data_IF_429826440940
#
_entry.id   IF_429826440940
#
_cell.length_a   1.000
_cell.length_b   1.000
_cell.length_c   1.000
_cell.angle_alpha   90.00
_cell.angle_beta   90.00
_cell.angle_gamma   90.00
#
_symmetry.space_group_name_H-M   'P 1'
#
loop_
_entity.id
_entity.type
_entity.pdbx_description
1 polymer ?
#
# COMPACT_ATOMS: atom_id res chain seq x y z
N UNK A 1 -3.89 -5.26 24.34
CA UNK A 1 -3.47 -4.34 22.90
C UNK A 1 -4.66 -3.35 23.33
N UNK A 2 -4.69 -2.28 23.07
CA UNK A 2 -5.23 -0.87 22.87
C UNK A 2 -6.36 -1.63 22.10
N UNK A 3 -7.61 -2.13 22.02
CA UNK A 3 -9.27 -2.10 21.48
C UNK A 3 -8.91 -1.36 20.32
N UNK A 4 -9.28 -1.97 18.99
CA UNK A 4 -9.02 -1.52 17.80
C UNK A 4 -10.76 -0.10 17.45
N UNK A 5 -10.15 1.02 17.62
CA UNK A 5 -11.25 2.03 17.48
C UNK A 5 -11.66 2.25 16.07
N UNK A 6 -12.91 2.44 16.07
CA UNK A 6 -13.66 2.76 14.83
C UNK A 6 -12.84 3.75 13.90
N UNK A 7 -12.26 5.13 14.67
CA UNK A 7 -11.25 6.65 14.28
C UNK A 7 -10.12 5.41 13.19
N UNK A 8 -9.22 4.20 14.04
CA UNK A 8 -8.47 3.44 13.39
C UNK A 8 -8.97 2.63 11.45
N UNK A 9 -9.86 2.23 12.60
CA UNK A 9 -10.47 1.56 11.05
C UNK A 9 -10.44 2.28 9.86
N UNK A 10 -11.31 3.70 10.09
CA UNK A 10 -11.53 4.38 9.38
C UNK A 10 -10.23 4.93 8.63
N UNK A 11 -8.89 5.04 8.82
CA UNK A 11 -8.11 5.63 8.76
C UNK A 11 -7.14 4.54 8.03
N UNK A 12 -7.69 3.23 8.34
CA UNK A 12 -7.13 1.92 7.61
C UNK A 12 -7.42 1.79 6.02
N UNK A 13 -8.71 2.10 6.02
CA UNK A 13 -9.76 2.06 4.99
C UNK A 13 -9.26 3.28 3.75
N UNK A 14 -8.67 4.50 4.56
CA UNK A 14 -8.26 5.26 3.43
C UNK A 14 -6.88 4.63 2.71
N UNK A 15 -6.26 4.06 3.80
CA UNK A 15 -5.09 3.70 3.07
C UNK A 15 -5.08 2.91 2.24
N UNK A 16 -5.91 1.73 2.56
CA UNK A 16 -6.50 0.90 1.91
C UNK A 16 -7.46 1.02 0.24
N UNK A 17 -7.63 2.43 -0.06
CA UNK A 17 -8.44 3.30 -0.49
C UNK A 17 -10.04 2.37 -0.70
N UNK A 18 -10.58 2.49 0.72
CA UNK A 18 -11.72 1.36 0.54
C UNK A 18 -13.06 2.78 0.96
N UNK A 19 -13.81 2.44 0.30
CA UNK A 19 -15.16 3.73 0.85
C UNK A 19 -16.18 2.76 2.05
N UNK A 20 -16.15 3.07 2.88
CA UNK A 20 -16.82 2.30 3.69
C UNK A 20 -17.93 3.26 4.54
N UNK A 21 -19.22 2.66 4.87
CA UNK A 21 -20.13 3.71 5.84
C UNK A 21 -19.91 3.61 7.42
N UNK A 22 -20.42 4.29 8.05
CA UNK A 22 -20.39 3.69 9.59
C UNK A 22 -20.68 2.94 10.29
N UNK A 23 -21.87 2.13 9.94
CA UNK A 23 -21.99 0.66 10.15
C UNK A 23 -21.94 -0.11 9.53
N UNK A 24 -20.69 -0.22 8.93
CA UNK A 24 -19.30 -1.25 8.16
C UNK A 24 -18.28 -1.05 9.10
N UNK A 25 -17.91 0.43 9.46
CA UNK A 25 -16.42 0.63 10.16
C UNK A 25 -16.34 -0.26 11.49
N UNK A 26 -18.35 0.23 12.06
CA UNK A 26 -18.58 -0.21 13.32
C UNK A 26 -18.54 -2.14 13.24
N UNK A 27 -18.94 -2.72 12.34
CA UNK A 27 -18.84 -4.25 12.10
C UNK A 27 -17.20 -4.33 12.20
N UNK A 28 -16.55 -3.79 11.13
CA UNK A 28 -15.32 -3.81 10.87
C UNK A 28 -14.28 -4.27 12.38
N UNK A 29 -14.69 -3.14 12.70
CA UNK A 29 -13.88 -2.84 14.45
C UNK A 29 -13.83 -3.76 15.22
N UNK A 30 -14.73 -4.62 15.47
CA UNK A 30 -15.24 -6.05 16.31
C UNK A 30 -14.84 -7.16 15.56
N UNK A 31 -14.37 -7.00 14.30
CA UNK A 31 -13.76 -8.87 13.63
C UNK A 31 -12.73 -8.37 13.62
N UNK A 32 -11.54 -7.08 13.65
CA UNK A 32 -10.74 -6.75 13.67
C UNK A 32 -9.56 -7.10 14.82
N UNK A 33 -10.58 -6.80 16.23
CA UNK A 33 -10.18 -7.17 17.11
C UNK A 33 -9.64 -8.39 17.19
N UNK A 34 -10.47 -9.20 16.94
CA UNK A 34 -10.68 -10.71 17.01
C UNK A 34 -9.57 -11.34 16.63
N UNK A 35 -8.84 -10.73 14.83
CA UNK A 35 -7.62 -11.14 14.33
C UNK A 35 -6.29 -10.67 15.26
N UNK A 36 -6.45 -9.15 16.05
CA UNK A 36 -5.49 -9.09 16.77
C UNK A 36 -5.45 -9.85 17.61
N UNK A 37 -6.55 -10.22 18.45
CA UNK A 37 -6.34 -11.13 19.29
C UNK A 37 -5.29 -12.49 19.64
N UNK A 38 -5.86 -13.06 17.94
CA UNK A 38 -5.35 -14.31 17.69
C UNK A 38 -3.57 -13.64 17.10
N UNK A 39 -3.50 -12.57 16.79
CA UNK A 39 -1.90 -12.32 16.66
C UNK A 39 -1.33 -12.57 17.90
N UNK A 40 -1.68 -11.96 18.94
CA UNK A 40 -1.30 -11.68 20.14
C UNK A 40 -0.78 -13.41 20.30
N UNK A 41 -1.06 -14.51 20.51
CA UNK A 41 -0.73 -16.09 20.36
C UNK A 41 -0.20 -16.29 19.83
N UNK A 42 0.27 -15.94 18.51
CA UNK A 42 1.72 -15.78 17.47
C UNK A 42 2.87 -14.94 18.07
N UNK A 43 2.80 -13.74 18.81
CA UNK A 43 3.62 -13.37 19.13
C UNK A 43 4.74 -13.64 20.29
N UNK A 44 4.16 -14.62 20.86
CA UNK A 44 4.25 -15.64 22.28
C UNK A 44 5.08 -16.72 21.54
N UNK A 45 5.01 -17.14 20.57
CA UNK A 45 6.18 -18.30 19.62
C UNK A 45 7.17 -18.03 18.95
N UNK A 46 7.04 -16.51 18.67
CA UNK A 46 8.50 -15.94 17.37
C UNK A 46 9.23 -15.90 18.12
N UNK A 47 10.46 -16.74 18.34
CA UNK A 47 11.43 -16.55 18.56
C UNK A 47 12.41 -15.82 17.37
N UNK A 48 13.42 -14.55 17.58
CA UNK A 48 13.67 -14.30 16.88
C UNK A 48 15.01 -14.54 15.98
N UNK A 49 14.96 -15.94 16.32
CA UNK A 49 16.04 -16.90 15.80
C UNK A 49 15.45 -17.66 14.49
N UNK A 50 14.13 -17.49 13.84
CA UNK A 50 13.49 -17.72 12.63
C UNK A 50 14.38 -17.20 11.30
N UNK A 51 15.36 -17.81 10.51
CA UNK A 51 15.79 -17.10 9.01
C UNK A 51 14.17 -16.49 8.73
N UNK A 52 14.47 -15.79 8.35
CA UNK A 52 13.52 -15.07 7.27
C UNK A 52 13.00 -15.85 5.56
N UNK A 53 12.15 -16.41 5.46
CA UNK A 53 11.68 -17.27 4.37
C UNK A 53 12.09 -16.33 3.42
N UNK A 54 13.57 -16.46 2.32
CA UNK A 54 14.01 -15.84 1.42
C UNK A 54 13.49 -16.83 0.32
N UNK A 55 11.98 -16.66 0.13
CA UNK A 55 12.16 -17.55 -1.46
C UNK A 55 13.15 -16.70 -2.51
N UNK A 56 13.56 -17.61 -3.17
CA UNK A 56 14.87 -17.31 -4.39
C UNK A 56 14.00 -16.84 -5.54
N UNK A 57 14.16 -15.36 -4.92
CA UNK A 57 13.91 -13.93 -6.65
C UNK A 57 14.60 -14.48 -7.86
N UNK A 58 14.04 -15.39 -8.83
CA UNK A 58 14.47 -15.86 -10.12
C UNK A 58 14.59 -14.18 -10.62
N UNK A 59 15.62 -13.30 -10.71
CA UNK A 59 16.11 -12.26 -11.83
C UNK A 59 15.90 -12.95 -13.11
N UNK A 60 14.94 -12.53 -13.62
CA UNK A 60 15.04 -12.77 -15.39
C UNK A 60 15.44 -11.48 -16.29
N UNK A 61 16.92 -12.24 -16.54
CA UNK A 61 17.62 -11.30 -17.37
C UNK A 61 16.61 -11.01 -18.95
N UNK A 62 16.53 -10.13 -19.30
CA UNK A 62 15.22 -9.39 -20.21
C UNK A 62 16.19 -9.67 -21.90
N UNK A 63 15.84 -10.78 -22.23
CA UNK A 63 16.24 -10.33 -23.55
C UNK A 63 14.92 -10.39 -24.19
N UNK A 64 14.72 -9.40 -24.57
CA UNK A 64 13.40 -9.44 -25.60
C UNK A 64 12.81 -10.09 -26.83
N UNK A 65 11.83 -10.56 -26.39
CA UNK A 65 11.39 -11.43 -27.56
C UNK A 65 9.74 -11.44 -27.53
N UNK A 66 9.39 -10.20 -28.65
CA UNK A 66 8.13 -9.96 -28.86
C UNK A 66 7.24 -10.63 -29.48
N UNK A 67 6.45 -10.79 -29.66
CA UNK A 67 5.20 -11.97 -30.36
C UNK A 67 5.02 -13.18 -28.77
N UNK A 68 3.97 -13.47 -28.54
CA UNK A 68 2.23 -13.18 -29.06
C UNK A 68 1.17 -12.71 -28.50
N UNK A 69 -0.02 -12.17 -28.47
CA UNK A 69 -0.65 -12.29 -27.39
C UNK A 69 -1.26 -10.44 -26.70
N UNK A 70 -0.56 -9.59 -26.98
CA UNK A 70 -0.72 -8.25 -27.10
C UNK A 70 -1.93 -7.65 -27.69
N UNK A 71 -3.26 -7.70 -27.03
CA UNK A 71 -4.24 -7.15 -28.06
C UNK A 71 -3.92 -5.54 -28.37
N UNK A 72 -3.92 -5.33 -29.68
CA UNK A 72 -3.50 -3.80 -30.05
C UNK A 72 -4.29 -2.97 -29.46
N UNK A 73 -3.32 -1.84 -28.88
CA UNK A 73 -3.88 -0.70 -27.94
C UNK A 73 -4.89 0.09 -29.39
N UNK A 74 -6.25 -0.34 -29.44
CA UNK A 74 -7.04 0.35 -29.52
C UNK A 74 -7.22 1.67 -29.70
N UNK A 75 -7.46 2.80 -29.40
CA UNK A 75 -7.06 4.15 -29.57
C UNK A 75 -8.16 4.66 -28.03
N UNK A 76 -8.12 4.13 -27.72
CA UNK A 76 -9.20 5.10 -26.07
C UNK A 76 -8.51 4.75 -25.40
N UNK A 77 -7.40 5.50 -24.85
CA UNK A 77 -6.24 5.52 -23.34
C UNK A 77 -7.58 5.15 -22.50
N UNK A 78 -6.97 4.53 -21.55
CA UNK A 78 -7.53 4.36 -20.21
C UNK A 78 -8.01 6.01 -19.74
N UNK A 79 -9.50 6.06 -20.00
CA UNK A 79 -9.57 7.78 -19.36
C UNK A 79 -9.76 7.54 -17.80
N UNK A 80 -8.70 7.70 -17.26
CA UNK A 80 -8.72 7.54 -16.31
C UNK A 80 -9.11 9.40 -15.33
N UNK A 81 -10.37 9.63 -14.53
CA UNK A 81 -10.57 10.53 -14.44
C UNK A 81 -8.83 11.76 -13.84
N UNK A 82 -8.75 13.03 -14.22
CA UNK A 82 -7.42 13.97 -14.06
C UNK A 82 -7.34 13.90 -12.34
N UNK A 83 -6.52 13.27 -12.14
CA UNK A 83 -5.74 13.70 -10.74
C UNK A 83 -6.48 14.97 -10.24
N UNK A 84 -7.02 15.23 -9.28
CA UNK A 84 -7.58 16.90 -8.84
C UNK A 84 -6.39 17.25 -8.45
N UNK A 85 -6.10 17.65 -8.41
CA UNK A 85 -4.52 18.92 -7.91
C UNK A 85 -5.30 19.60 -6.49
N UNK A 86 -4.97 18.79 -5.43
CA UNK A 86 -5.12 19.44 -4.11
C UNK A 86 -4.38 20.74 -3.97
N UNK A 87 -5.62 21.57 -4.13
CA UNK A 87 -5.15 23.28 -3.67
C UNK A 87 -5.04 22.91 -2.44
N UNK A 88 -3.52 23.35 -2.41
CA UNK A 88 -2.93 23.30 -0.81
C UNK A 88 -1.67 21.96 -0.27
N UNK A 89 -0.80 21.58 -1.33
CA UNK A 89 0.36 21.19 -0.76
C UNK A 89 1.19 21.84 -1.50
N UNK A 90 1.95 23.01 -0.86
CA UNK A 90 3.19 23.87 -1.32
C UNK A 90 4.64 22.29 -1.52
N UNK A 91 4.91 22.07 -3.43
CA UNK A 91 5.57 21.24 -3.69
C UNK A 91 6.83 22.24 -2.49
N UNK A 92 7.53 21.26 -1.51
CA UNK A 92 8.69 21.78 -0.93
C UNK A 92 9.37 21.32 -2.57
N UNK A 93 10.39 22.82 -2.77
CA UNK A 93 10.97 23.08 -3.82
C UNK A 93 12.43 22.16 -3.66
N UNK A 94 12.48 21.42 -3.76
CA UNK A 94 13.64 20.52 -3.57
C UNK A 94 14.97 21.58 -4.25
N UNK A 95 15.26 22.87 -3.61
CA UNK A 95 16.50 23.43 -4.17
C UNK A 95 17.81 22.99 -3.92
N UNK A 96 18.09 22.15 -5.39
CA UNK A 96 19.44 21.43 -5.39
C UNK A 96 20.41 22.93 -5.54
N UNK A 97 21.10 23.24 -4.73
CA UNK A 97 22.03 24.00 -4.42
C UNK A 97 23.67 23.20 -4.51
N UNK A 98 23.37 23.44 -6.27
CA UNK A 98 25.21 23.65 -6.54
C UNK A 98 26.00 24.06 -5.80
N UNK A 99 27.15 23.29 -5.10
CA UNK A 99 27.87 24.13 -4.71
C UNK A 99 29.14 24.09 -5.54
N UNK A 100 29.68 25.46 -6.57
CA UNK A 100 30.19 25.77 -7.17
C UNK A 100 30.98 26.53 -6.19
N UNK A 101 32.55 25.70 -6.04
CA UNK A 101 33.59 26.18 -6.25
C UNK A 101 34.18 27.83 -6.02
N UNK A 102 34.79 27.69 -4.63
CA UNK A 102 36.12 28.44 -4.55
C UNK A 102 36.98 28.04 -3.46
#
# INVERSE_FOLDING_TARGET
MSAITTEQVKHLAELARIEMTEDELNAMAAELDIIVSSMEHLSETVTPDIPRPAIRFRFRTSCVKMLWGRPSPRKRRFQVPPMRRMANSACPQFSTKTKGKT
#
